data_IF_043224749863
#
_entry.id   IF_043224749863
#
_cell.length_a   1.000
_cell.length_b   1.000
_cell.length_c   1.000
_cell.angle_alpha   90.00
_cell.angle_beta   90.00
_cell.angle_gamma   90.00
#
_symmetry.space_group_name_H-M   'P 1'
#
loop_
_entity.id
_entity.type
_entity.pdbx_description
1 polymer ?
#
# COMPACT_ATOMS: atom_id res chain seq x y z
N UNK A 1 -15.16 -23.84 -1.55
CA UNK A 1 -13.39 -23.82 -1.98
C UNK A 1 -12.89 -24.31 -0.34
N UNK A 2 -12.78 -25.15 0.11
CA UNK A 2 -11.74 -25.39 1.81
C UNK A 2 -10.50 -26.04 1.06
N UNK A 3 -9.26 -25.93 1.71
CA UNK A 3 -8.29 -26.60 2.06
C UNK A 3 -8.09 -26.72 3.31
N UNK A 4 -7.09 -27.95 3.85
CA UNK A 4 -7.15 -28.10 4.92
C UNK A 4 -5.81 -29.13 5.08
N UNK A 5 -4.77 -28.38 5.86
CA UNK A 5 -3.62 -29.12 5.87
C UNK A 5 -3.11 -29.23 7.43
N UNK A 6 -2.19 -30.23 7.42
CA UNK A 6 -1.90 -30.92 8.89
C UNK A 6 0.01 -31.24 8.82
N UNK A 7 0.88 -30.55 9.54
CA UNK A 7 1.86 -30.74 9.38
C UNK A 7 2.42 -32.23 10.25
N UNK A 8 3.82 -32.27 10.30
CA UNK A 8 4.35 -33.45 10.88
C UNK A 8 4.49 -33.54 12.51
N UNK A 9 3.65 -32.67 13.07
CA UNK A 9 3.17 -32.55 14.41
C UNK A 9 1.91 -32.60 15.27
N UNK A 10 1.27 -33.17 13.83
CA UNK A 10 -0.37 -33.32 13.59
C UNK A 10 -0.77 -31.72 13.91
N UNK A 11 -0.35 -30.68 13.63
CA UNK A 11 -1.00 -29.54 13.59
C UNK A 11 -1.66 -28.79 12.84
N UNK A 12 -2.88 -28.24 12.98
CA UNK A 12 -3.92 -27.89 11.97
C UNK A 12 -3.74 -26.53 11.46
N UNK A 13 -3.78 -26.59 10.02
CA UNK A 13 -4.09 -25.14 9.41
C UNK A 13 -5.41 -25.09 8.42
N UNK A 14 -6.13 -24.22 8.14
CA UNK A 14 -8.00 -24.56 7.25
C UNK A 14 -8.05 -23.20 7.04
N UNK A 15 -8.22 -23.27 5.47
CA UNK A 15 -8.60 -22.24 5.16
C UNK A 15 -9.79 -22.83 4.40
N UNK A 16 -11.13 -22.00 4.83
CA UNK A 16 -12.48 -22.19 4.12
C UNK A 16 -12.85 -20.52 2.95
N UNK A 17 -13.29 -20.85 2.11
CA UNK A 17 -13.89 -19.66 1.00
C UNK A 17 -15.23 -20.19 0.39
N UNK A 18 -16.40 -18.96 0.87
CA UNK A 18 -17.38 -18.91 0.27
C UNK A 18 -17.60 -17.79 -1.26
N UNK A 19 -17.69 -18.04 -1.99
CA UNK A 19 -18.26 -16.85 -3.30
C UNK A 19 -19.53 -17.07 -3.26
N UNK A 20 -20.43 -16.04 -3.23
CA UNK A 20 -22.04 -16.12 -3.57
C UNK A 20 -22.22 -14.72 -3.80
N UNK A 21 -22.88 -15.39 -5.50
CA UNK A 21 -23.14 -14.54 -6.66
C UNK A 21 -24.93 -14.40 -6.52
N UNK A 22 -25.08 -12.99 -5.70
CA UNK A 22 -26.38 -12.80 -5.25
C UNK A 22 -27.63 -12.29 -6.36
N UNK A 23 -26.60 -11.40 -7.37
CA UNK A 23 -27.19 -10.94 -8.73
C UNK A 23 -26.39 -10.95 -9.82
N UNK A 24 -26.29 -10.69 -10.78
CA UNK A 24 -25.10 -10.52 -12.07
C UNK A 24 -24.73 -8.95 -11.48
N UNK A 25 -25.26 -8.45 -10.61
CA UNK A 25 -24.18 -6.95 -10.47
C UNK A 25 -23.63 -6.70 -9.10
N UNK A 26 -23.83 -8.12 -8.02
CA UNK A 26 -23.30 -8.13 -6.69
C UNK A 26 -22.90 -9.35 -6.26
N UNK A 27 -21.51 -9.61 -5.93
CA UNK A 27 -20.76 -10.67 -5.32
C UNK A 27 -20.23 -10.16 -3.86
N UNK A 28 -20.64 -11.81 -2.86
CA UNK A 28 -20.37 -11.66 -1.95
C UNK A 28 -18.95 -12.85 -1.47
N UNK A 29 -18.11 -12.44 -0.71
CA UNK A 29 -17.31 -13.62 -0.40
C UNK A 29 -16.76 -13.44 1.04
N UNK A 30 -16.86 -14.80 1.25
CA UNK A 30 -16.19 -14.83 2.76
C UNK A 30 -15.14 -16.05 3.10
N UNK A 31 -14.58 -16.05 4.11
CA UNK A 31 -13.13 -16.21 4.10
C UNK A 31 -13.32 -16.89 5.35
N UNK A 32 -12.81 -18.40 5.90
CA UNK A 32 -13.21 -18.74 7.50
C UNK A 32 -11.24 -19.10 7.32
N UNK A 33 -10.27 -18.58 8.35
CA UNK A 33 -8.91 -19.18 8.12
C UNK A 33 -9.26 -19.98 9.91
N UNK A 34 -7.89 -20.79 10.32
CA UNK A 34 -7.92 -21.19 11.79
C UNK A 34 -6.04 -21.88 11.28
N UNK A 35 -5.55 -21.31 11.69
CA UNK A 35 -3.76 -21.42 11.53
C UNK A 35 -3.53 -21.90 13.00
N UNK A 36 -3.29 -22.84 13.21
CA UNK A 36 -3.04 -23.39 14.51
C UNK A 36 -1.51 -22.96 15.01
N UNK A 37 -1.07 -22.69 16.23
CA UNK A 37 -0.23 -22.31 16.87
C UNK A 37 1.37 -23.40 16.70
N UNK A 38 0.85 -23.89 16.27
CA UNK A 38 2.24 -25.27 16.08
C UNK A 38 2.33 -25.71 15.11
N UNK A 39 1.36 -25.40 14.12
CA UNK A 39 1.24 -25.60 12.58
C UNK A 39 2.93 -24.88 12.14
N UNK A 40 3.92 -25.65 11.46
CA UNK A 40 4.99 -24.70 10.61
C UNK A 40 5.03 -25.69 9.39
N UNK A 41 4.89 -24.54 8.47
CA UNK A 41 5.25 -24.81 7.00
C UNK A 41 6.73 -23.71 6.67
N UNK A 42 7.49 -23.88 6.31
CA UNK A 42 8.14 -23.06 5.47
C UNK A 42 8.20 -22.52 4.36
N UNK A 43 7.03 -22.62 3.22
CA UNK A 43 7.14 -22.70 2.36
C UNK A 43 5.29 -21.90 2.23
N UNK A 44 4.46 -22.23 2.87
CA UNK A 44 3.08 -21.94 2.70
C UNK A 44 2.93 -20.77 3.07
N UNK A 45 2.43 -19.82 1.90
CA UNK A 45 1.49 -18.83 2.03
C UNK A 45 0.46 -18.69 2.03
N UNK A 46 -0.36 -18.12 2.71
CA UNK A 46 -1.94 -18.32 3.07
C UNK A 46 -2.59 -16.87 3.27
N UNK A 47 -3.99 -16.86 2.92
CA UNK A 47 -4.53 -15.42 3.22
C UNK A 47 -4.58 -15.25 4.90
N UNK A 48 -4.43 -13.86 5.62
CA UNK A 48 -3.71 -13.70 6.74
C UNK A 48 -3.51 -12.68 7.12
N UNK A 49 -3.29 -11.73 8.19
CA UNK A 49 -2.86 -11.00 8.33
C UNK A 49 -1.43 -11.00 9.12
N UNK A 50 -1.09 -12.50 9.50
CA UNK A 50 0.16 -12.64 9.40
C UNK A 50 0.79 -13.13 7.98
N UNK A 51 2.55 -12.52 8.24
CA UNK A 51 3.39 -13.14 7.57
C UNK A 51 3.79 -14.66 7.25
N UNK A 52 3.64 -15.24 7.93
CA UNK A 52 3.39 -16.77 8.30
C UNK A 52 2.02 -17.07 8.27
N UNK A 53 1.56 -18.50 8.18
CA UNK A 53 0.76 -19.55 8.00
C UNK A 53 0.56 -20.07 9.91
N UNK A 54 0.39 -19.32 10.86
CA UNK A 54 0.45 -19.71 12.25
C UNK A 54 -0.46 -18.72 13.04
N UNK A 55 -0.54 -19.08 14.16
CA UNK A 55 -1.07 -18.55 14.76
C UNK A 55 -2.39 -17.62 14.56
N UNK A 56 -3.43 -17.81 13.82
CA UNK A 56 -4.13 -17.03 13.60
C UNK A 56 -5.38 -17.78 12.91
N UNK A 57 -6.59 -16.63 14.14
CA UNK A 57 -7.96 -17.26 13.58
C UNK A 57 -8.61 -16.25 13.13
N UNK A 58 -9.65 -15.86 11.77
CA UNK A 58 -9.83 -15.24 11.25
C UNK A 58 -10.78 -15.18 10.76
N UNK A 59 -11.89 -14.05 10.28
CA UNK A 59 -13.09 -14.50 9.49
C UNK A 59 -12.92 -12.94 8.59
N UNK A 60 -13.01 -13.13 7.25
CA UNK A 60 -13.05 -12.18 5.92
C UNK A 60 -14.46 -12.04 5.94
N UNK A 61 -15.02 -10.99 5.03
CA UNK A 61 -15.96 -10.58 4.13
C UNK A 61 -15.91 -9.57 3.20
N UNK A 62 -16.16 -10.01 2.05
CA UNK A 62 -16.64 -8.78 1.13
C UNK A 62 -17.88 -8.67 0.46
N UNK A 63 -17.85 -7.19 -0.09
CA UNK A 63 -19.05 -7.12 -0.53
C UNK A 63 -18.58 -6.46 -2.06
N UNK A 64 -18.81 -6.94 -3.38
CA UNK A 64 -18.55 -5.94 -4.69
C UNK A 64 -19.85 -6.02 -5.47
N UNK A 65 -19.90 -4.29 -5.60
CA UNK A 65 -20.91 -4.48 -6.10
C UNK A 65 -21.19 -3.34 -7.43
N UNK A 66 -21.22 -3.42 -8.40
CA UNK A 66 -21.29 -3.13 -10.01
C UNK A 66 -22.45 -2.60 -9.90
N UNK A 67 -22.83 -0.82 -9.60
CA UNK A 67 -23.91 -0.26 -9.50
C UNK A 67 -24.33 -0.20 -11.03
N UNK A 68 -23.57 0.32 -12.33
CA UNK A 68 -23.35 0.40 -13.53
C UNK A 68 -22.21 -0.08 -14.12
N UNK A 69 -22.09 0.40 -15.43
CA UNK A 69 -21.08 -0.07 -16.36
C UNK A 69 -19.92 1.22 -15.78
N UNK A 70 -19.90 1.97 -15.20
CA UNK A 70 -19.46 3.05 -14.94
C UNK A 70 -18.70 2.97 -13.54
N UNK A 71 -19.23 2.60 -12.53
CA UNK A 71 -19.74 3.03 -11.04
C UNK A 71 -19.11 1.33 -10.31
N UNK A 72 -18.51 1.15 -9.77
CA UNK A 72 -18.04 0.08 -8.82
C UNK A 72 -17.77 0.42 -7.21
N UNK A 73 -18.61 -0.27 -6.53
CA UNK A 73 -18.17 -0.10 -5.03
C UNK A 73 -17.91 -1.84 -4.90
N UNK A 74 -16.66 -1.56 -3.52
CA UNK A 74 -16.01 -2.85 -2.82
C UNK A 74 -15.85 -2.29 -1.56
N UNK A 75 -16.66 -3.48 -0.41
CA UNK A 75 -16.28 -3.21 0.60
C UNK A 75 -16.06 -4.36 1.17
N UNK A 76 -14.74 -4.40 2.26
CA UNK A 76 -14.14 -5.66 2.92
C UNK A 76 -14.08 -5.46 4.34
N UNK A 77 -14.46 -6.46 4.78
CA UNK A 77 -14.00 -6.34 6.42
C UNK A 77 -13.45 -7.58 7.10
N UNK A 78 -12.02 -7.28 7.69
CA UNK A 78 -11.99 -8.28 8.29
C UNK A 78 -10.97 -8.55 9.92
N UNK A 79 -11.42 -9.36 10.43
CA UNK A 79 -11.32 -9.59 11.93
C UNK A 79 -10.03 -10.88 11.99
N UNK A 80 -8.95 -10.41 12.68
CA UNK A 80 -8.20 -11.64 13.35
C UNK A 80 -8.05 -11.75 14.85
N UNK A 81 -7.37 -12.70 14.92
CA UNK A 81 -7.35 -12.87 16.50
C UNK A 81 -6.23 -13.97 16.66
N UNK A 82 -5.34 -13.65 17.60
CA UNK A 82 -3.79 -14.36 17.80
C UNK A 82 -3.62 -14.76 19.03
N UNK A 83 -3.88 -15.69 19.33
CA UNK A 83 -3.29 -16.66 20.54
C UNK A 83 -2.41 -16.44 21.73
N UNK A 84 -1.46 -16.08 21.17
CA UNK A 84 0.48 -16.09 21.16
C UNK A 84 1.15 -14.21 21.17
N UNK A 85 1.88 -13.84 22.00
CA UNK A 85 2.45 -13.05 22.06
C UNK A 85 3.01 -12.77 20.54
N UNK A 86 3.10 -11.44 19.65
CA UNK A 86 3.87 -11.44 18.75
C UNK A 86 4.75 -10.32 19.22
N UNK A 87 5.30 -9.38 17.74
CA UNK A 87 6.65 -8.59 17.47
C UNK A 87 5.82 -7.39 17.95
N UNK A 88 5.86 -6.88 18.77
CA UNK A 88 5.10 -5.56 19.83
C UNK A 88 3.19 -6.03 20.21
N UNK A 89 3.61 -6.82 20.61
CA UNK A 89 2.18 -7.09 21.38
C UNK A 89 2.67 -8.17 22.20
N UNK A 90 3.44 -7.86 23.32
CA UNK A 90 3.82 -8.74 24.24
C UNK A 90 2.68 -9.52 25.27
N UNK A 91 1.09 -9.36 25.29
CA UNK A 91 0.13 -10.14 25.43
C UNK A 91 -0.33 -11.11 24.63
N UNK A 92 -1.03 -11.80 25.18
CA UNK A 92 -1.73 -12.84 24.52
C UNK A 92 -3.27 -12.75 24.14
N UNK A 93 -3.62 -13.32 22.90
CA UNK A 93 -5.34 -13.17 23.09
C UNK A 93 -5.25 -11.59 22.24
N UNK A 94 -4.36 -11.09 21.36
CA UNK A 94 -5.16 -10.14 20.85
C UNK A 94 -5.78 -9.99 19.48
N UNK A 95 -6.04 -8.77 19.15
CA UNK A 95 -7.08 -8.10 18.20
C UNK A 95 -6.47 -7.99 16.72
N UNK A 96 -6.92 -8.09 15.78
CA UNK A 96 -7.04 -6.79 14.45
C UNK A 96 -8.13 -6.70 13.69
N UNK A 97 -8.72 -5.87 13.82
CA UNK A 97 -9.59 -5.14 12.66
C UNK A 97 -9.35 -4.75 11.75
N UNK A 98 -9.62 -4.80 9.97
CA UNK A 98 -9.70 -4.06 9.11
C UNK A 98 -10.94 -3.60 8.27
N UNK A 99 -11.09 -2.47 8.05
CA UNK A 99 -11.87 -2.43 7.06
C UNK A 99 -11.90 -1.45 5.85
N UNK A 100 -11.93 -2.22 4.38
CA UNK A 100 -11.95 -0.97 3.28
C UNK A 100 -13.10 -1.05 2.45
N UNK A 101 -13.27 0.14 1.76
CA UNK A 101 -14.32 0.66 1.44
C UNK A 101 -13.48 1.48 -0.02
N UNK A 102 -13.82 0.45 -1.67
CA UNK A 102 -13.37 1.27 -2.16
C UNK A 102 -14.90 1.71 -3.40
N UNK A 103 -14.24 2.87 -4.45
CA UNK A 103 -15.77 3.37 -5.07
C UNK A 103 -13.89 3.42 -6.34
N UNK A 104 -14.61 2.54 -7.65
CA UNK A 104 -14.26 2.90 -8.92
C UNK A 104 -15.08 3.70 -9.96
N UNK A 105 -14.89 4.72 -10.16
CA UNK A 105 -15.12 4.77 -11.10
C UNK A 105 -14.69 5.23 -12.67
N UNK A 106 -15.19 4.68 -13.29
CA UNK A 106 -14.54 4.61 -15.11
C UNK A 106 -15.30 4.89 -16.16
N UNK A 107 -15.30 6.27 -16.13
CA UNK A 107 -15.47 6.99 -17.58
C UNK A 107 -14.99 6.80 -19.04
N UNK A 108 -15.60 7.52 -19.76
CA UNK A 108 -14.54 7.20 -21.38
C UNK A 108 -13.49 7.53 -21.12
N UNK A 109 -13.17 9.30 -20.58
CA UNK A 109 -11.70 9.80 -20.70
C UNK A 109 -11.56 10.12 -19.52
N UNK A 110 -12.04 9.74 -18.50
CA UNK A 110 -11.36 9.75 -16.76
C UNK A 110 -11.39 8.64 -16.22
N UNK A 111 -10.56 8.83 -15.19
CA UNK A 111 -10.92 7.18 -14.18
C UNK A 111 -10.75 7.89 -12.76
N UNK A 112 -11.73 7.51 -11.91
CA UNK A 112 -11.33 7.81 -10.19
C UNK A 112 -11.29 6.74 -9.50
N UNK A 113 -10.50 6.29 -8.99
CA UNK A 113 -10.56 5.84 -7.81
C UNK A 113 -10.74 6.11 -6.33
N UNK A 114 -11.38 6.09 -5.66
CA UNK A 114 -11.19 6.74 -3.92
C UNK A 114 -11.08 5.37 -2.93
N UNK A 115 -10.29 5.32 -2.16
CA UNK A 115 -10.31 4.02 -1.20
C UNK A 115 -10.17 4.50 0.56
N UNK A 116 -10.88 4.34 0.91
CA UNK A 116 -11.01 4.48 2.51
C UNK A 116 -10.09 2.97 3.33
N UNK A 117 -9.28 2.90 4.05
CA UNK A 117 -9.05 1.80 5.37
C UNK A 117 -8.81 2.44 6.30
N UNK A 118 -9.88 1.51 7.35
CA UNK A 118 -9.55 1.51 8.94
C UNK A 118 -9.25 0.43 9.21
N UNK A 119 -7.53 0.54 10.04
CA UNK A 119 -7.17 -0.51 10.69
C UNK A 119 -7.11 -0.05 12.11
N UNK A 120 -7.45 -1.21 12.78
CA UNK A 120 -7.25 -1.35 14.45
C UNK A 120 -6.32 -2.62 15.07
N UNK A 121 -5.66 -2.15 15.34
CA UNK A 121 -4.76 -3.28 16.10
C UNK A 121 -3.91 -2.79 17.40
N UNK A 122 -4.00 -3.97 18.26
CA UNK A 122 -3.38 -3.56 19.62
C UNK A 122 -1.94 -3.61 19.48
N UNK A 123 -1.17 -2.38 20.63
CA UNK A 123 0.48 -2.53 20.53
C UNK A 123 0.41 -2.51 21.76
N UNK A 124 2.02 -2.48 21.91
CA UNK A 124 2.56 -2.25 23.44
C UNK A 124 2.88 -1.19 23.77
N UNK A 125 2.93 -0.86 24.97
CA UNK A 125 2.79 0.63 25.02
C UNK A 125 4.95 0.89 25.39
N UNK A 126 5.42 2.00 25.32
CA UNK A 126 7.09 1.80 25.21
C UNK A 126 7.56 0.95 26.28
N UNK A 127 6.78 1.27 27.90
CA UNK A 127 7.36 0.64 28.66
C UNK A 127 6.59 -1.21 28.82
N UNK A 128 6.13 -2.00 27.61
CA UNK A 128 5.37 -3.14 27.85
C UNK A 128 4.64 -3.40 28.75
N UNK A 129 4.10 -2.22 29.72
CA UNK A 129 3.22 -2.81 30.59
C UNK A 129 1.83 -2.82 30.31
N UNK A 130 1.43 -2.71 29.47
CA UNK A 130 -0.04 -2.52 28.62
C UNK A 130 -0.04 -2.63 27.33
N UNK A 131 -1.31 -2.70 26.65
CA UNK A 131 -1.89 -3.00 25.27
C UNK A 131 -2.98 -1.71 25.05
N UNK A 132 -2.38 -1.15 23.98
CA UNK A 132 -3.38 0.06 23.56
C UNK A 132 -3.88 -0.17 22.50
N UNK A 133 -4.86 0.17 21.99
CA UNK A 133 -6.04 0.29 20.47
C UNK A 133 -5.34 1.04 19.92
N UNK A 134 -3.97 0.83 18.40
CA UNK A 134 -4.08 1.74 17.42
C UNK A 134 -4.86 1.91 16.39
N UNK A 135 -6.03 3.20 16.26
CA UNK A 135 -6.24 3.16 14.81
C UNK A 135 -5.60 4.17 13.58
N UNK A 136 -5.50 3.40 12.55
CA UNK A 136 -5.25 4.12 11.44
C UNK A 136 -6.48 4.15 10.36
N UNK A 137 -6.68 5.30 10.30
CA UNK A 137 -7.79 5.77 9.15
C UNK A 137 -6.39 6.06 8.13
N UNK A 138 -6.66 5.64 6.65
CA UNK A 138 -5.58 5.71 5.41
C UNK A 138 -7.47 6.42 4.47
N UNK A 139 -7.39 7.07 3.34
CA UNK A 139 -8.12 7.55 2.49
C UNK A 139 -6.94 7.97 1.17
N UNK A 140 -6.89 7.43 0.24
CA UNK A 140 -6.46 7.25 -0.98
C UNK A 140 -7.60 8.20 -1.77
N UNK A 141 -7.25 9.18 -2.67
CA UNK A 141 -7.96 9.37 -3.80
C UNK A 141 -7.07 9.54 -5.36
N UNK A 142 -7.24 8.58 -6.06
CA UNK A 142 -6.83 8.84 -7.17
C UNK A 142 -7.08 9.41 -8.40
N UNK A 143 -6.80 10.07 -9.71
CA UNK A 143 -7.60 10.88 -10.55
C UNK A 143 -6.82 10.58 -11.75
N UNK A 144 -7.38 10.03 -12.85
CA UNK A 144 -6.57 9.45 -14.16
C UNK A 144 -7.13 10.28 -15.26
N UNK A 145 -6.79 11.20 -16.01
CA UNK A 145 -7.84 11.87 -17.16
C UNK A 145 -6.81 12.78 -18.05
N UNK A 146 -6.85 12.26 -19.44
CA UNK A 146 -6.44 13.32 -20.53
C UNK A 146 -6.12 15.00 -20.30
N UNK A 147 -5.23 15.34 -20.10
CA UNK A 147 -5.40 17.08 -21.30
C UNK A 147 -5.04 17.01 -21.92
N UNK A 148 -5.33 17.08 -23.24
CA UNK A 148 -4.72 17.56 -24.73
C UNK A 148 -4.00 16.33 -25.20
N UNK A 149 -2.58 15.98 -25.13
CA UNK A 149 -1.84 14.53 -25.56
C UNK A 149 -1.20 14.53 -23.87
N UNK A 150 -1.14 14.73 -23.15
CA UNK A 150 -0.85 14.40 -21.65
C UNK A 150 -1.87 13.89 -21.16
N UNK A 151 -0.94 12.90 -20.12
CA UNK A 151 -2.33 12.10 -19.38
C UNK A 151 -1.82 12.57 -17.93
N UNK A 152 -2.70 13.01 -17.53
CA UNK A 152 -2.73 13.56 -16.26
C UNK A 152 -2.87 12.58 -14.45
N UNK A 153 -2.35 12.36 -14.23
CA UNK A 153 -3.14 11.50 -13.05
C UNK A 153 -2.50 12.86 -11.42
N UNK A 154 -3.56 12.61 -10.29
CA UNK A 154 -3.95 13.76 -9.33
C UNK A 154 -3.95 11.87 -8.39
N UNK A 155 -2.93 12.58 -7.20
CA UNK A 155 -3.14 11.70 -6.30
C UNK A 155 -3.14 12.20 -4.61
N UNK A 156 -4.33 11.82 -4.26
CA UNK A 156 -4.04 12.71 -2.69
C UNK A 156 -4.47 11.47 -1.90
N UNK A 157 -3.12 11.71 -0.80
CA UNK A 157 -3.21 10.57 0.08
C UNK A 157 -3.26 11.00 1.87
N UNK A 158 -4.30 10.54 2.41
CA UNK A 158 -4.32 11.19 3.96
C UNK A 158 -4.32 10.13 5.07
N UNK A 159 -3.69 9.99 6.06
CA UNK A 159 -3.60 9.03 7.12
C UNK A 159 -3.43 9.84 8.57
N UNK A 160 -4.54 9.21 9.32
CA UNK A 160 -4.76 9.69 10.71
C UNK A 160 -4.29 8.81 11.17
N UNK A 161 -3.67 8.58 12.36
CA UNK A 161 -3.30 7.70 13.30
C UNK A 161 -3.69 7.66 15.08
N UNK A 162 -4.61 6.94 15.38
CA UNK A 162 -4.87 7.36 17.23
C UNK A 162 -4.38 6.23 17.86
N UNK A 163 -3.20 7.04 18.97
CA UNK A 163 -2.92 5.67 19.73
C UNK A 163 -2.93 6.47 21.00
N UNK A 164 -1.66 6.72 21.45
CA UNK A 164 -1.66 7.68 22.95
C UNK A 164 -1.91 9.25 22.34
N UNK A 165 -1.43 9.32 21.08
CA UNK A 165 -1.74 10.68 20.42
C UNK A 165 -2.13 10.76 19.48
N UNK A 166 -2.81 11.75 18.34
CA UNK A 166 -3.08 11.92 17.27
C UNK A 166 -2.14 12.52 16.54
N UNK A 167 -2.19 11.56 15.27
CA UNK A 167 -1.00 11.56 14.63
C UNK A 167 -1.38 12.04 12.97
N UNK A 168 -1.01 13.03 12.09
CA UNK A 168 -2.18 13.11 10.79
C UNK A 168 -0.74 13.29 9.68
N UNK A 169 -0.77 12.75 8.98
CA UNK A 169 -0.45 13.05 7.18
C UNK A 169 -0.85 13.27 6.17
N UNK A 170 -0.46 13.61 5.09
CA UNK A 170 -1.05 14.08 4.00
C UNK A 170 -0.31 14.74 2.87
N UNK A 171 -0.38 13.74 1.35
CA UNK A 171 0.26 13.92 0.42
C UNK A 171 -0.98 14.40 -1.08
N UNK A 172 -0.45 15.40 -1.68
CA UNK A 172 -0.77 15.93 -2.92
C UNK A 172 0.15 15.03 -4.22
N UNK A 173 -0.07 14.71 -4.77
CA UNK A 173 0.95 14.69 -6.17
C UNK A 173 0.21 14.68 -7.50
N UNK A 174 0.68 14.94 -8.46
CA UNK A 174 0.46 15.02 -9.62
C UNK A 174 1.35 14.72 -10.26
N UNK A 175 1.11 13.87 -11.49
CA UNK A 175 1.90 12.87 -12.31
C UNK A 175 1.44 13.10 -13.76
N UNK A 176 2.40 13.89 -14.66
CA UNK A 176 2.26 14.31 -16.06
C UNK A 176 2.87 13.24 -17.35
N UNK A 177 2.23 12.85 -18.02
CA UNK A 177 3.33 11.79 -18.96
C UNK A 177 2.57 11.78 -20.16
N UNK A 178 3.42 12.48 -20.98
CA UNK A 178 3.47 12.26 -22.21
C UNK A 178 4.11 11.14 -23.36
N UNK A 179 3.17 10.70 -24.25
CA UNK A 179 3.58 9.57 -24.89
C UNK A 179 3.87 10.07 -26.22
N UNK A 180 5.06 9.03 -27.05
CA UNK A 180 5.04 9.65 -28.30
C UNK A 180 5.56 8.37 -29.08
N UNK A 181 4.79 7.68 -29.86
CA UNK A 181 4.89 5.51 -30.85
C UNK A 181 5.69 5.25 -29.34
N UNK A 182 6.91 4.72 -29.07
CA UNK A 182 7.11 3.94 -28.23
C UNK A 182 7.95 4.17 -27.20
N UNK A 183 8.07 5.67 -27.48
CA UNK A 183 8.96 6.39 -25.86
C UNK A 183 7.94 7.52 -25.05
N UNK A 184 8.29 7.98 -23.89
CA UNK A 184 7.39 8.70 -23.02
C UNK A 184 8.33 9.70 -22.32
N UNK A 185 8.01 10.72 -21.95
CA UNK A 185 8.78 11.51 -20.85
C UNK A 185 7.73 11.62 -19.70
N UNK A 186 7.94 11.18 -18.15
CA UNK A 186 7.06 11.41 -16.90
C UNK A 186 7.43 12.50 -15.99
N UNK A 187 6.80 13.50 -15.72
CA UNK A 187 7.03 14.41 -14.86
C UNK A 187 6.34 14.23 -13.52
N UNK A 188 6.42 14.47 -12.41
CA UNK A 188 6.29 14.24 -10.90
C UNK A 188 6.39 15.19 -9.95
N UNK A 189 5.56 15.82 -9.45
CA UNK A 189 5.56 16.34 -8.54
C UNK A 189 4.42 15.89 -6.82
N UNK A 190 5.19 16.21 -5.96
CA UNK A 190 4.49 15.66 -4.93
C UNK A 190 4.55 16.67 -3.36
N UNK A 191 3.95 17.13 -3.08
CA UNK A 191 3.91 18.02 -1.49
C UNK A 191 3.19 17.33 -0.68
N UNK A 192 4.43 16.91 0.62
CA UNK A 192 3.65 16.37 1.84
C UNK A 192 4.22 16.72 3.13
N UNK A 193 3.00 16.39 4.39
CA UNK A 193 3.33 16.87 5.23
C UNK A 193 2.84 15.98 6.17
N UNK A 194 3.29 15.78 7.44
CA UNK A 194 3.51 14.16 8.00
C UNK A 194 3.87 14.80 9.41
N UNK A 195 3.29 15.32 10.33
CA UNK A 195 3.39 15.04 12.04
C UNK A 195 4.78 14.65 12.59
N UNK A 196 4.18 13.04 12.53
CA UNK A 196 5.52 11.96 13.25
C UNK A 196 5.73 10.92 12.04
N UNK A 197 6.99 10.09 12.53
CA UNK A 197 6.92 8.93 11.70
C UNK A 197 5.86 8.02 11.73
N UNK A 198 4.97 7.94 12.43
CA UNK A 198 3.65 7.35 12.67
C UNK A 198 2.72 7.53 11.62
N UNK A 199 2.55 8.66 10.63
CA UNK A 199 1.86 9.18 10.16
C UNK A 199 2.70 9.19 8.97
N UNK A 200 3.30 8.64 8.39
CA UNK A 200 4.95 8.61 7.31
C UNK A 200 3.70 7.92 5.98
N UNK A 201 3.24 8.12 4.97
CA UNK A 201 3.17 8.47 3.91
C UNK A 201 3.91 7.16 2.90
N UNK A 202 3.25 6.65 2.10
CA UNK A 202 3.94 5.53 0.87
C UNK A 202 3.10 6.03 -0.17
N UNK A 203 4.33 6.22 -1.59
CA UNK A 203 4.13 6.69 -2.87
C UNK A 203 4.83 5.84 -3.92
N UNK A 204 4.05 5.22 -4.87
CA UNK A 204 4.78 4.83 -5.95
C UNK A 204 4.98 6.20 -6.81
N UNK A 205 6.48 5.52 -7.20
CA UNK A 205 6.76 6.91 -8.71
C UNK A 205 7.53 5.54 -9.21
N UNK A 206 7.33 5.97 -10.88
CA UNK A 206 7.84 5.14 -11.68
C UNK A 206 9.36 6.32 -12.08
N UNK A 207 10.02 4.86 -12.04
CA UNK A 207 11.52 5.03 -12.02
C UNK A 207 12.30 3.32 -13.43
N UNK A 208 12.71 3.07 -12.68
CA UNK A 208 13.24 1.87 -13.77
C UNK A 208 12.24 0.80 -14.18
N UNK A 209 12.61 -0.09 -15.18
CA UNK A 209 11.73 -1.16 -15.27
C UNK A 209 12.09 -2.20 -14.42
N UNK A 210 11.61 -3.00 -13.96
CA UNK A 210 11.29 -4.01 -12.78
C UNK A 210 12.13 -3.89 -11.47
N UNK A 211 11.76 -2.50 -11.70
CA UNK A 211 12.05 -1.85 -9.60
C UNK A 211 11.34 -1.84 -9.31
N UNK A 212 10.60 -1.70 -8.17
CA UNK A 212 9.31 -1.16 -7.28
C UNK A 212 9.97 -0.27 -6.57
N UNK A 213 9.74 1.21 -6.75
CA UNK A 213 10.39 2.23 -6.17
C UNK A 213 8.81 2.93 -5.54
N UNK A 214 9.01 1.98 -4.03
CA UNK A 214 8.38 3.06 -3.41
C UNK A 214 8.61 4.03 -2.12
N UNK A 215 8.86 5.27 -2.24
CA UNK A 215 9.16 6.09 -1.43
C UNK A 215 8.17 6.80 -0.20
N UNK A 216 9.12 6.95 0.99
CA UNK A 216 8.44 6.89 1.98
C UNK A 216 8.73 8.33 2.30
N UNK A 217 7.47 8.87 3.06
CA UNK A 217 7.62 10.42 2.94
C UNK A 217 7.09 10.30 4.25
N UNK A 218 8.20 11.87 5.15
CA UNK A 218 7.90 12.03 6.40
C UNK A 218 8.70 13.31 6.49
N UNK A 219 7.35 13.89 7.63
CA UNK A 219 8.12 15.67 7.70
C UNK A 219 7.17 16.22 6.93
N UNK A 220 8.03 17.33 6.48
CA UNK A 220 7.38 18.28 5.58
C UNK A 220 7.98 18.90 4.27
N UNK A 221 7.67 18.37 3.27
CA UNK A 221 8.49 18.95 1.97
C UNK A 221 8.26 18.63 0.43
N UNK A 222 8.94 18.77 -0.58
CA UNK A 222 8.60 18.54 -1.83
C UNK A 222 9.19 17.46 -2.34
N UNK A 223 8.82 16.36 -2.99
CA UNK A 223 9.26 15.48 -4.46
C UNK A 223 9.25 16.54 -5.92
N UNK A 224 10.42 15.92 -6.51
CA UNK A 224 10.16 16.50 -7.77
C UNK A 224 11.32 15.63 -8.76
N UNK A 225 10.25 14.50 -9.30
CA UNK A 225 10.66 13.59 -10.11
C UNK A 225 10.75 13.90 -11.69
N UNK A 226 11.58 13.26 -12.46
CA UNK A 226 11.98 13.20 -14.12
C UNK A 226 12.26 11.69 -14.08
N UNK A 227 11.40 10.82 -15.57
CA UNK A 227 11.08 9.55 -15.88
C UNK A 227 11.61 10.12 -17.50
N UNK A 228 12.32 9.70 -18.43
CA UNK A 228 11.83 9.79 -19.62
C UNK A 228 12.75 7.81 -19.98
N UNK A 229 11.75 7.62 -20.82
CA UNK A 229 12.03 6.52 -21.70
C UNK A 229 12.14 6.45 -23.14
N UNK A 230 13.66 6.22 -23.98
CA UNK A 230 13.71 6.22 -25.12
C UNK A 230 13.83 4.69 -25.93
N UNK A 231 12.92 4.80 -26.73
CA UNK A 231 12.84 3.34 -28.02
C UNK A 231 13.74 3.85 -29.00
N UNK A 232 14.78 3.41 -28.68
CA UNK A 232 15.86 3.84 -30.17
C UNK A 232 15.38 3.29 -31.61
N UNK A 233 15.16 2.00 -30.68
CA UNK A 233 15.22 0.56 -31.74
C UNK A 233 14.53 -0.89 -31.48
N UNK A 234 13.82 -1.34 -31.88
CA UNK A 234 13.80 -2.75 -31.55
C UNK A 234 14.55 -3.61 -30.41
N UNK A 235 15.77 -3.40 -30.29
CA UNK A 235 16.74 -3.91 -29.65
C UNK A 235 17.33 -3.28 -28.55
N UNK A 236 17.19 -1.79 -28.84
CA UNK A 236 17.61 -0.68 -27.56
C UNK A 236 16.79 0.10 -27.16
N UNK A 237 16.59 -0.18 -25.57
CA UNK A 237 15.02 1.01 -24.47
C UNK A 237 16.78 1.68 -23.54
N UNK A 238 16.67 3.05 -23.52
CA UNK A 238 17.31 3.30 -22.90
C UNK A 238 15.93 4.66 -22.02
N UNK A 239 16.45 3.85 -20.35
CA UNK A 239 15.87 4.65 -18.93
C UNK A 239 16.37 5.47 -18.60
N UNK A 240 16.19 6.87 -18.33
CA UNK A 240 16.59 7.51 -16.96
C UNK A 240 15.49 8.13 -16.11
N UNK A 241 16.19 8.13 -14.92
CA UNK A 241 15.00 8.86 -14.72
C UNK A 241 16.10 9.97 -13.14
N UNK A 242 15.47 10.66 -12.47
CA UNK A 242 16.09 11.94 -11.58
C UNK A 242 14.97 12.29 -11.06
N UNK A 243 15.33 12.31 -9.75
CA UNK A 243 14.70 12.63 -8.26
C UNK A 243 15.12 13.80 -7.32
N UNK A 244 14.34 14.28 -7.03
CA UNK A 244 14.98 15.65 -6.31
C UNK A 244 14.34 15.85 -4.79
N UNK A 245 13.75 15.53 -3.64
CA UNK A 245 13.42 15.62 -2.88
C UNK A 245 14.14 16.54 -1.54
N UNK A 246 13.36 17.65 -1.44
CA UNK A 246 13.39 18.74 -0.44
C UNK A 246 12.96 19.31 0.76
N UNK A 247 13.28 19.13 2.11
CA UNK A 247 12.68 18.69 3.12
C UNK A 247 12.71 20.42 3.58
N UNK A 248 11.43 20.90 4.03
CA UNK A 248 11.56 22.38 4.62
C UNK A 248 11.76 22.20 6.30
N UNK A 249 11.76 20.80 6.87
CA UNK A 249 11.47 20.84 8.39
C UNK A 249 12.68 20.49 8.94
N UNK A 250 14.07 20.28 8.24
CA UNK A 250 15.46 19.31 8.72
C UNK A 250 16.15 20.07 7.91
N UNK A 251 17.70 19.95 8.50
CA UNK A 251 19.09 20.16 7.78
C UNK A 251 19.68 19.20 7.60
N UNK A 252 19.33 17.99 8.00
CA UNK A 252 20.17 16.80 7.48
C UNK A 252 19.16 15.50 7.45
N UNK A 253 19.65 14.57 6.61
CA UNK A 253 18.57 13.48 6.17
C UNK A 253 19.39 12.99 6.49
N UNK A 254 18.49 11.30 7.17
CA UNK A 254 19.45 10.20 7.78
C UNK A 254 20.15 10.47 8.67
N UNK A 255 20.86 9.16 9.48
CA UNK A 255 21.83 8.95 10.47
C UNK A 255 23.18 7.91 10.40
N UNK A 256 24.20 8.57 10.63
CA UNK A 256 25.50 7.75 10.75
C UNK A 256 25.91 8.05 9.71
N UNK A 257 26.81 6.89 9.05
CA UNK A 257 27.91 6.97 7.48
C UNK A 257 26.54 7.29 6.65
N UNK A 258 25.54 6.85 6.46
CA UNK A 258 24.31 7.75 5.10
C UNK A 258 23.91 8.62 5.32
N UNK A 259 23.86 10.08 6.49
CA UNK A 259 23.48 11.09 6.80
C UNK A 259 24.58 12.26 5.88
N UNK A 260 22.61 12.92 5.34
CA UNK A 260 23.24 14.13 4.26
C UNK A 260 22.99 15.26 4.85
N UNK A 261 24.29 16.36 4.67
CA UNK A 261 24.54 17.42 6.12
C UNK A 261 23.60 18.51 4.73
N UNK A 262 22.51 18.28 4.27
CA UNK A 262 21.77 19.50 3.68
C UNK A 262 19.91 18.56 3.54
N UNK A 263 19.35 19.53 3.52
CA UNK A 263 17.91 19.78 2.87
C UNK A 263 17.22 19.06 1.45
N UNK A 264 18.31 18.82 0.75
CA UNK A 264 18.22 18.39 -0.23
C UNK A 264 18.78 16.48 -0.23
N UNK A 265 17.75 15.83 -0.77
CA UNK A 265 18.55 14.65 -1.16
C UNK A 265 18.02 14.24 -2.75
N UNK A 266 18.79 14.34 -3.72
CA UNK A 266 18.96 14.08 -5.29
C UNK A 266 19.22 12.17 -5.36
N UNK A 267 18.39 11.56 -6.46
CA UNK A 267 18.67 10.36 -6.64
C UNK A 267 18.98 10.45 -8.39
N UNK A 268 19.76 9.94 -8.57
CA UNK A 268 19.76 9.60 -10.36
C UNK A 268 19.93 7.78 -10.68
N UNK A 269 19.03 7.63 -12.00
CA UNK A 269 19.21 5.91 -12.18
C UNK A 269 19.36 6.01 -13.42
N UNK A 270 19.85 5.09 -14.06
CA UNK A 270 19.92 5.21 -15.82
C UNK A 270 20.05 3.28 -15.86
N UNK A 271 19.04 3.01 -17.14
CA UNK A 271 19.04 1.45 -17.33
C UNK A 271 19.08 2.00 -18.78
N UNK A 272 20.10 0.71 -19.49
CA UNK A 272 20.23 0.43 -20.70
C UNK A 272 19.32 -1.41 -20.78
N UNK A 273 18.17 -1.39 -21.73
CA UNK A 273 17.78 -2.75 -22.08
C UNK A 273 18.13 -3.37 -23.18
N UNK A 274 18.88 -4.17 -23.61
CA UNK A 274 19.32 -4.67 -24.99
C UNK A 274 18.17 -6.24 -25.37
N UNK A 275 17.54 -6.10 -26.25
CA UNK A 275 17.00 -7.05 -26.61
C UNK A 275 17.84 -8.18 -27.75
N UNK A 276 17.33 -9.39 -27.79
CA UNK A 276 18.09 -10.17 -29.28
C UNK A 276 17.19 -11.08 -29.58
#
# INVERSE_FOLDING_TARGET
>A
MGETAIDKCCALATLNSLTWQMSSSVQMQFIQRFYSLRYQSLFARSFGENGHVQDESGIFSSLQWHINALHQLYFAADYAYFAWPRYQQSFAGTHAIEARTQWDFQGNNWRMNVRYNYRLQQQDVPDHSQLHNKHTHRMRMQTIYPLWQWLCQTELNGVVVAQEKLSSGFLLSQTITKSWNTSSITAHIAYFYTQDNQSSLYQYERALRYQFHFLRFSGKGMRYALQSKLVCNHHFIFIAHAGLTHYFDRQTIGTGPQQIMHPVQADIQIQTILKF
#
